data_IF_810246809222
#
_entry.id   IF_810246809222
#
_cell.length_a   1.000
_cell.length_b   1.000
_cell.length_c   1.000
_cell.angle_alpha   90.00
_cell.angle_beta   90.00
_cell.angle_gamma   90.00
#
_symmetry.space_group_name_H-M   'P 1'
#
loop_
_entity.id
_entity.type
_entity.pdbx_description
1 polymer ?
#
# COMPACT_ATOMS: atom_id res chain seq x y z
N UNK A 1 3.76 13.36 -9.81
CA UNK A 1 3.14 13.18 -8.40
C UNK A 1 1.75 12.25 -8.35
N UNK A 2 1.76 11.11 -7.54
CA UNK A 2 0.36 10.46 -7.63
C UNK A 2 -0.57 11.04 -7.16
N UNK A 3 -1.62 11.47 -8.18
CA UNK A 3 -2.94 12.39 -7.45
C UNK A 3 -3.13 11.41 -6.32
N UNK A 4 -4.26 11.83 -5.00
CA UNK A 4 -4.53 10.97 -4.02
C UNK A 4 -5.87 11.77 -3.64
N UNK A 5 -7.21 10.74 -3.85
CA UNK A 5 -7.92 11.28 -3.01
C UNK A 5 -8.37 11.35 -1.48
N UNK A 6 -8.48 12.38 -0.72
CA UNK A 6 -8.60 12.95 0.70
C UNK A 6 -9.63 13.70 0.85
N UNK A 7 -10.59 12.64 2.27
CA UNK A 7 -11.64 13.43 2.60
C UNK A 7 -10.82 14.60 3.53
N UNK A 8 -11.68 15.71 4.01
CA UNK A 8 -11.50 16.95 4.81
C UNK A 8 -11.10 16.14 5.74
N UNK A 9 -11.41 15.11 6.42
CA UNK A 9 -10.75 14.95 8.26
C UNK A 9 -9.12 14.49 7.35
N UNK A 10 -8.40 14.42 6.03
CA UNK A 10 -7.29 14.13 6.07
C UNK A 10 -6.96 12.32 5.98
N UNK A 11 -8.08 11.82 5.70
CA UNK A 11 -8.39 10.13 4.84
C UNK A 11 -8.37 10.13 3.75
N UNK A 12 -7.43 9.02 3.54
CA UNK A 12 -7.00 8.98 2.08
C UNK A 12 -8.44 7.93 2.00
N UNK A 13 -8.84 8.17 0.70
CA UNK A 13 -10.46 7.51 0.16
C UNK A 13 -9.67 6.39 -0.55
N UNK A 14 -9.91 5.16 -0.35
CA UNK A 14 -9.74 3.91 -1.10
C UNK A 14 -10.69 3.45 -2.23
N UNK A 15 -10.65 2.58 -3.42
CA UNK A 15 -11.87 1.88 -3.95
C UNK A 15 -12.94 1.29 -2.94
N UNK A 16 -12.48 1.02 -2.09
CA UNK A 16 -13.40 -0.14 -1.05
C UNK A 16 -14.63 1.47 0.00
N UNK A 17 -13.77 2.44 -0.37
CA UNK A 17 -14.61 3.83 0.10
C UNK A 17 -15.87 4.49 -0.76
N UNK A 18 -15.15 4.12 -2.29
CA UNK A 18 -16.19 5.15 -3.72
C UNK A 18 -17.23 3.99 -3.13
N UNK A 19 -18.46 4.96 -3.44
CA UNK A 19 -19.92 4.33 -3.82
C UNK A 19 -19.87 4.63 -5.08
N UNK A 20 -19.58 5.52 -5.53
CA UNK A 20 -20.31 5.91 -7.30
C UNK A 20 -18.66 6.38 -7.89
N UNK A 21 -18.52 5.88 -9.44
CA UNK A 21 -17.60 7.11 -9.88
C UNK A 21 -18.82 6.76 -11.67
N UNK A 22 -17.82 7.91 -11.79
CA UNK A 22 -18.67 8.61 -13.42
C UNK A 22 -17.68 9.76 -14.31
N UNK A 23 -17.94 9.17 -15.48
CA UNK A 23 -17.08 10.46 -16.31
C UNK A 23 -18.09 11.35 -16.65
N UNK A 24 -17.60 12.44 -16.60
CA UNK A 24 -18.28 13.95 -16.80
C UNK A 24 -17.18 14.17 -18.26
N UNK A 25 -18.19 13.55 -19.17
CA UNK A 25 -17.38 14.29 -20.69
C UNK A 25 -17.57 15.68 -20.91
N UNK A 26 -17.11 16.58 -21.00
CA UNK A 26 -17.42 17.99 -22.18
C UNK A 26 -17.00 17.71 -23.50
N UNK A 27 -17.94 18.40 -24.67
CA UNK A 27 -17.18 18.30 -25.80
C UNK A 27 -16.49 19.47 -26.06
N UNK A 28 -15.99 20.74 -25.33
CA UNK A 28 -14.97 21.30 -25.73
C UNK A 28 -14.45 21.83 -23.74
N UNK A 29 -13.13 21.46 -23.76
CA UNK A 29 -12.39 21.75 -22.49
C UNK A 29 -12.27 20.27 -21.69
N UNK A 30 -11.66 20.18 -20.61
CA UNK A 30 -10.88 19.25 -20.22
C UNK A 30 -12.41 18.40 -19.54
N UNK A 31 -12.43 16.99 -19.51
CA UNK A 31 -13.31 16.23 -19.26
C UNK A 31 -12.70 15.55 -17.43
N UNK A 32 -13.87 15.36 -17.07
CA UNK A 32 -13.55 15.03 -15.79
C UNK A 32 -13.81 13.23 -15.38
N UNK A 33 -13.72 13.06 -13.79
CA UNK A 33 -14.36 11.85 -13.57
C UNK A 33 -14.52 12.70 -11.99
N UNK A 34 -16.26 12.17 -11.59
CA UNK A 34 -16.54 12.78 -10.58
C UNK A 34 -16.56 11.07 -9.62
N UNK A 35 -16.33 11.66 -8.74
CA UNK A 35 -16.03 10.15 -7.43
C UNK A 35 -16.94 10.60 -6.22
N UNK A 36 -17.73 10.13 -5.87
CA UNK A 36 -18.67 10.05 -4.88
C UNK A 36 -18.20 8.86 -3.51
N UNK A 37 -17.58 9.10 -2.72
CA UNK A 37 -17.09 7.95 -1.50
C UNK A 37 -18.19 8.36 0.18
N UNK A 38 -17.73 7.49 0.60
CA UNK A 38 -18.09 7.79 2.46
C UNK A 38 -16.56 7.30 3.12
N UNK A 39 -16.38 8.09 3.89
CA UNK A 39 -15.12 8.48 4.64
C UNK A 39 -14.78 7.15 5.37
N UNK A 40 -13.80 6.37 5.38
CA UNK A 40 -13.56 4.82 6.51
C UNK A 40 -13.57 5.66 7.95
N UNK A 41 -13.12 6.87 8.03
CA UNK A 41 -12.58 7.55 9.39
C UNK A 41 -13.61 8.29 9.87
N UNK A 42 -14.10 9.76 9.26
CA UNK A 42 -15.42 10.22 9.57
C UNK A 42 -16.77 9.95 9.30
N UNK A 43 -16.68 9.07 8.47
CA UNK A 43 -18.20 8.50 8.40
C UNK A 43 -18.97 9.17 7.09
N UNK A 44 -18.60 10.63 6.61
CA UNK A 44 -19.29 11.08 6.17
C UNK A 44 -18.88 11.36 4.99
N UNK A 45 -20.62 11.74 3.70
CA UNK A 45 -20.20 11.62 1.71
C UNK A 45 -19.22 12.74 1.71
N UNK A 46 -18.39 12.30 0.77
CA UNK A 46 -17.98 13.42 -0.14
C UNK A 46 -17.52 12.96 -1.24
N UNK A 47 -17.68 14.68 -2.27
CA UNK A 47 -17.63 14.23 -3.49
C UNK A 47 -16.46 14.83 -4.26
N UNK A 48 -15.88 14.21 -5.14
CA UNK A 48 -14.27 14.85 -5.94
C UNK A 48 -14.08 14.70 -7.35
N UNK A 49 -14.20 15.89 -8.03
CA UNK A 49 -13.82 15.93 -9.34
C UNK A 49 -12.62 16.15 -9.76
N UNK A 50 -12.02 14.97 -10.40
CA UNK A 50 -10.64 14.91 -10.77
C UNK A 50 -10.77 14.92 -12.10
N UNK A 51 -9.55 15.77 -12.50
CA UNK A 51 -9.20 15.91 -14.25
C UNK A 51 -9.19 14.24 -14.99
N UNK A 52 -9.51 14.30 -15.95
CA UNK A 52 -9.49 12.91 -16.97
C UNK A 52 -7.85 12.63 -16.96
N UNK A 53 -7.25 13.49 -16.99
CA UNK A 53 -5.49 13.48 -17.84
C UNK A 53 -5.03 13.13 -15.88
N UNK A 54 -5.34 13.45 -14.89
CA UNK A 54 -5.09 13.22 -13.92
C UNK A 54 -5.66 11.93 -12.86
N UNK A 55 -6.63 11.13 -13.72
CA UNK A 55 -7.06 10.06 -13.41
C UNK A 55 -6.68 8.89 -14.17
N UNK A 56 -5.43 8.26 -12.94
CA UNK A 56 -4.72 6.81 -12.94
C UNK A 56 -5.12 6.07 -12.73
N UNK A 57 -5.04 4.90 -13.28
CA UNK A 57 -6.03 3.27 -12.37
C UNK A 57 -5.47 3.65 -10.87
N UNK A 58 -4.08 3.33 -10.51
CA UNK A 58 -3.97 3.38 -9.19
C UNK A 58 -4.36 4.51 -8.47
N UNK A 59 -5.31 5.44 -8.65
CA UNK A 59 -5.79 6.57 -7.46
C UNK A 59 -6.33 6.19 -6.48
N UNK A 60 -7.03 5.54 -6.55
CA UNK A 60 -8.21 4.46 -5.41
C UNK A 60 -7.35 3.25 -5.16
N UNK A 61 -6.43 2.87 -5.49
CA UNK A 61 -5.54 1.64 -5.15
C UNK A 61 -5.72 2.09 -3.90
N UNK A 62 -5.11 0.34 -2.67
CA UNK A 62 -4.88 1.07 -1.83
C UNK A 62 -3.48 1.09 -1.30
N UNK A 63 -3.17 1.81 0.10
CA UNK A 63 -1.75 1.94 -0.06
C UNK A 63 -0.42 0.97 -0.74
N UNK A 64 0.64 1.73 -1.47
CA UNK A 64 1.59 0.79 -1.66
C UNK A 64 2.02 -0.17 -1.20
N UNK A 65 1.72 -1.81 -1.64
CA UNK A 65 2.33 -2.91 -0.49
C UNK A 65 4.06 -2.29 -0.82
N UNK A 66 4.15 -2.09 0.62
CA UNK A 66 5.85 -2.08 0.79
C UNK A 66 6.55 -3.27 0.08
N UNK A 67 6.10 -3.92 -0.43
CA UNK A 67 6.61 -5.47 -1.34
C UNK A 67 6.17 -5.25 -2.68
N UNK A 68 6.97 -5.07 -3.69
CA UNK A 68 6.71 -5.45 -5.19
C UNK A 68 6.61 -6.51 -5.24
N UNK A 69 5.66 -6.61 -6.67
CA UNK A 69 5.00 -7.56 -7.19
C UNK A 69 6.02 -9.04 -7.51
N UNK A 70 7.70 -8.73 -7.48
CA UNK A 70 7.85 -9.89 -7.84
C UNK A 70 8.73 -10.28 -6.66
N UNK A 71 8.92 -9.73 -5.37
CA UNK A 71 8.84 -10.19 -3.51
C UNK A 71 7.66 -10.98 -3.43
N UNK A 72 6.39 -10.31 -4.13
CA UNK A 72 5.11 -11.25 -3.81
C UNK A 72 5.24 -12.44 -4.35
N UNK A 73 5.89 -12.17 -5.76
CA UNK A 73 5.83 -13.83 -6.55
C UNK A 73 6.77 -14.59 -5.75
N UNK A 74 7.92 -14.15 -5.19
CA UNK A 74 9.12 -14.85 -4.96
C UNK A 74 8.43 -15.64 -3.34
N UNK A 75 7.66 -14.59 -2.25
CA UNK A 75 7.27 -15.63 -1.44
C UNK A 75 6.39 -16.19 -1.73
N UNK A 76 5.32 -15.98 -2.14
CA UNK A 76 4.28 -16.93 -2.84
C UNK A 76 4.96 -18.59 -3.24
N UNK A 77 6.23 -18.61 -3.91
CA UNK A 77 7.12 -19.60 -4.25
C UNK A 77 7.30 -20.18 -3.02
N UNK A 78 7.80 -19.53 -2.32
CA UNK A 78 8.66 -19.73 -1.00
C UNK A 78 7.60 -20.84 -0.04
N UNK A 79 6.28 -21.20 -0.42
CA UNK A 79 5.37 -21.89 0.42
C UNK A 79 4.79 -21.38 1.88
N UNK A 80 4.35 -22.15 2.43
CA UNK A 80 3.99 -21.49 4.26
C UNK A 80 5.38 -21.81 5.17
N UNK A 81 5.04 -21.26 6.08
CA UNK A 81 5.86 -21.90 6.68
C UNK A 81 5.83 -22.94 7.74
N UNK A 82 6.52 -23.84 7.50
CA UNK A 82 6.70 -25.20 8.59
C UNK A 82 7.08 -25.35 9.90
N UNK A 83 6.91 -25.95 10.76
CA UNK A 83 6.78 -26.39 12.14
C UNK A 83 8.35 -26.10 12.51
N UNK A 84 8.59 -27.17 11.53
CA UNK A 84 10.35 -27.30 11.63
C UNK A 84 11.12 -25.99 11.24
N UNK A 85 10.92 -25.04 10.42
CA UNK A 85 11.30 -23.85 9.69
C UNK A 85 11.58 -23.43 10.65
N UNK A 86 10.07 -23.24 11.85
CA UNK A 86 10.05 -22.31 13.11
C UNK A 86 11.08 -22.52 14.18
N UNK A 87 10.91 -23.91 14.13
CA UNK A 87 12.21 -24.37 15.43
C UNK A 87 13.23 -24.24 14.93
N UNK A 88 13.78 -24.47 13.84
CA UNK A 88 14.87 -24.08 13.17
C UNK A 88 15.31 -22.39 13.46
N UNK A 89 14.44 -21.35 13.64
CA UNK A 89 14.59 -20.45 13.44
C UNK A 89 14.65 -19.89 14.90
N UNK A 90 14.15 -20.94 16.23
CA UNK A 90 14.29 -20.38 17.27
C UNK A 90 15.41 -20.86 17.76
N UNK A 91 16.18 -22.04 17.14
CA UNK A 91 17.63 -22.38 17.82
C UNK A 91 18.32 -21.54 17.17
N UNK A 92 18.31 -20.98 15.77
CA UNK A 92 19.43 -19.87 15.53
C UNK A 92 19.45 -18.83 16.06
N UNK A 93 17.97 -17.76 16.47
CA UNK A 93 17.65 -16.91 17.58
C UNK A 93 18.57 -16.94 18.94
N UNK A 94 18.23 -18.51 19.26
CA UNK A 94 19.04 -18.46 20.76
C UNK A 94 20.30 -18.41 20.43
N UNK A 95 21.03 -19.01 19.02
CA UNK A 95 22.40 -19.36 18.93
C UNK A 95 23.73 -18.08 18.72
N UNK A 96 21.95 -16.96 18.61
CA UNK A 96 22.63 -15.68 18.44
C UNK A 96 22.85 -15.05 20.01
N UNK A 97 24.52 -14.90 19.64
CA UNK A 97 24.79 -14.70 21.35
C UNK A 97 24.44 -13.03 21.22
N UNK A 98 23.51 -12.58 21.95
CA UNK A 98 23.23 -11.42 22.46
C UNK A 98 23.16 -10.13 21.11
N UNK A 99 22.10 -9.47 21.21
CA UNK A 99 22.02 -8.21 20.41
C UNK A 99 23.49 -7.48 19.95
N UNK A 100 24.56 -7.36 20.82
CA UNK A 100 25.50 -6.61 21.22
C UNK A 100 26.97 -7.71 19.85
N UNK A 101 26.92 -9.06 19.42
CA UNK A 101 27.51 -9.78 18.83
C UNK A 101 27.07 -9.52 17.09
N UNK A 102 25.74 -9.57 18.00
CA UNK A 102 24.98 -8.83 15.72
C UNK A 102 26.05 -7.80 15.21
N UNK A 103 25.55 -6.72 16.07
CA UNK A 103 25.93 -5.45 15.95
C UNK A 103 27.40 -5.60 15.41
N UNK A 104 28.38 -6.02 16.03
CA UNK A 104 30.11 -6.40 15.78
C UNK A 104 30.25 -7.10 14.22
N UNK A 105 29.09 -8.20 14.05
CA UNK A 105 29.01 -8.84 12.63
C UNK A 105 28.36 -7.66 11.53
N UNK A 106 27.81 -6.72 11.61
CA UNK A 106 27.24 -5.93 11.38
C UNK A 106 28.29 -4.73 10.55
N UNK A 107 28.88 -4.35 11.50
CA UNK A 107 29.88 -3.42 11.91
C UNK A 107 31.27 -3.82 10.63
N UNK A 108 31.69 -5.75 11.05
CA UNK A 108 32.28 -5.65 10.09
C UNK A 108 32.13 -6.15 8.56
N UNK A 109 30.95 -6.73 8.56
CA UNK A 109 30.11 -6.76 6.97
C UNK A 109 30.49 -5.45 6.14
N UNK A 110 30.75 -4.12 6.93
CA UNK A 110 30.60 -2.86 6.01
C UNK A 110 31.78 -2.14 5.50
N UNK A 111 32.74 -2.67 6.43
CA UNK A 111 34.69 -2.20 6.12
C UNK A 111 34.56 -3.23 4.79
#
# INVERSE_FOLDING_TARGET
MRSTIKCNCGQRVIAKDVMQTGYYLRLFGPSFVYVKYRCSRCKKLGEQFVKQEEWEDGILSDAPCEMTQDEQRKFKSMGKIDIHECIDAHFELESIASLAKLRETFEESKS
#
